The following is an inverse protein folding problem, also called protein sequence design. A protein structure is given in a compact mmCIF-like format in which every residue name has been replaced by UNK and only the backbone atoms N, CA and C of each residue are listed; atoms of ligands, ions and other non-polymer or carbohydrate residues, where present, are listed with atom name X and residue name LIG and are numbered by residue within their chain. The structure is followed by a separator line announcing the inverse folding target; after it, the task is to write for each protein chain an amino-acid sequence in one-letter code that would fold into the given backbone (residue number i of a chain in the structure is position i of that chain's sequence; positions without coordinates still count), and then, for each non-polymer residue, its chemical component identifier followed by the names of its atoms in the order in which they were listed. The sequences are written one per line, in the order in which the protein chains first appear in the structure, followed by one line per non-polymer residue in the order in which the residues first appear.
data_IF_691084262195
#
_entry.id   IF_691084262195
#
_cell.length_a   1.000
_cell.length_b   1.000
_cell.length_c   1.000
_cell.angle_alpha   90.00
_cell.angle_beta   90.00
_cell.angle_gamma   90.00
#
_symmetry.space_group_name_H-M   'P 1'
#
loop_
_entity.id
_entity.type
_entity.pdbx_description
1 polymer ?
#
# COMPACT_ATOMS: atom_id res chain seq x y z
N UNK A 1 -49.18 -1.77 -3.06
CA UNK A 1 -49.24 -0.69 -2.72
C UNK A 1 -48.20 -1.02 -1.57
N UNK A 2 -47.25 -0.59 -1.77
CA UNK A 2 -46.24 -0.34 -0.27
C UNK A 2 -45.34 1.05 -1.37
N UNK A 3 -45.48 1.79 -0.37
CA UNK A 3 -44.43 3.23 -0.69
C UNK A 3 -43.39 3.11 0.50
N UNK A 4 -42.40 2.61 -0.46
CA UNK A 4 -41.02 2.74 0.58
C UNK A 4 -40.61 3.61 0.79
N UNK A 5 -40.51 4.29 1.89
CA UNK A 5 -40.19 5.77 2.21
C UNK A 5 -38.28 5.54 2.14
N UNK A 6 -38.05 5.71 1.13
CA UNK A 6 -36.21 6.73 1.02
C UNK A 6 -36.20 7.82 1.79
N UNK A 7 -36.23 7.79 3.01
CA UNK A 7 -35.68 8.61 4.00
C UNK A 7 -34.41 9.24 3.00
N UNK A 8 -34.31 9.88 2.37
CA UNK A 8 -32.84 10.51 1.81
C UNK A 8 -31.81 10.73 3.08
N UNK A 9 -30.73 10.05 3.62
CA UNK A 9 -29.39 9.78 4.62
C UNK A 9 -28.83 11.47 5.09
N UNK A 10 -29.38 12.69 3.49
CA UNK A 10 -28.83 13.66 3.67
C UNK A 10 -29.68 14.76 4.68
N UNK A 11 -31.03 14.15 4.86
CA UNK A 11 -31.45 15.15 5.95
C UNK A 11 -31.37 14.95 7.55
N UNK A 12 -30.54 14.15 7.93
CA UNK A 12 -30.40 13.33 9.42
C UNK A 12 -29.22 14.40 9.67
N UNK A 13 -28.12 14.98 9.23
CA UNK A 13 -27.03 15.77 9.59
C UNK A 13 -27.11 17.02 9.77
N UNK A 14 -28.67 17.28 9.31
CA UNK A 14 -29.01 19.04 9.04
C UNK A 14 -30.03 19.45 9.80
N UNK A 15 -30.51 18.51 10.47
CA UNK A 15 -31.85 19.00 11.93
C UNK A 15 -31.12 19.21 12.98
N UNK A 16 -31.33 20.50 13.49
CA UNK A 16 -30.58 20.60 14.15
C UNK A 16 -31.40 20.03 15.82
N UNK A 17 -32.55 19.87 15.59
CA UNK A 17 -33.56 19.27 16.87
C UNK A 17 -33.13 17.58 17.06
N UNK A 18 -32.47 16.91 16.14
CA UNK A 18 -31.96 15.79 16.16
C UNK A 18 -30.55 15.46 16.09
N UNK A 19 -29.43 16.03 16.68
CA UNK A 19 -28.08 16.13 16.57
C UNK A 19 -27.96 16.08 17.82
N UNK A 20 -27.74 15.15 18.86
CA UNK A 20 -27.17 15.48 19.94
C UNK A 20 -25.89 15.77 20.21
N UNK A 21 -24.99 15.64 18.75
CA UNK A 21 -23.65 15.81 19.11
C UNK A 21 -23.30 16.28 18.31
N UNK A 22 -22.17 17.88 19.18
CA UNK A 22 -21.87 18.97 17.85
C UNK A 22 -20.21 18.94 17.91
N UNK A 23 -19.33 18.16 17.23
CA UNK A 23 -18.05 18.25 16.60
C UNK A 23 -17.42 19.43 16.26
N UNK A 24 -16.20 20.39 17.26
CA UNK A 24 -15.61 20.85 17.49
C UNK A 24 -14.05 20.32 16.86
N UNK A 25 -13.23 21.74 16.96
CA UNK A 25 -11.73 21.70 16.76
C UNK A 25 -10.57 22.19 17.63
N UNK A 26 -10.47 21.78 18.91
CA UNK A 26 -9.35 22.50 19.79
C UNK A 26 -8.11 21.98 20.24
N UNK A 27 -6.64 22.50 20.31
CA UNK A 27 -5.96 21.56 20.93
C UNK A 27 -5.60 21.48 22.08
N UNK A 28 -5.78 20.74 23.40
CA UNK A 28 -5.25 20.66 24.62
C UNK A 28 -5.92 19.13 24.97
N UNK A 29 -5.17 18.87 25.59
CA UNK A 29 -5.08 17.40 26.46
C UNK A 29 -5.97 17.61 28.33
N UNK A 30 -7.41 17.93 27.62
CA UNK A 30 -7.59 17.13 29.23
C UNK A 30 -9.60 16.36 29.39
N UNK A 31 -9.61 15.69 29.85
CA UNK A 31 -10.77 14.26 30.00
C UNK A 31 -12.34 15.19 29.63
N UNK A 32 -12.73 14.65 28.54
CA UNK A 32 -13.92 15.52 27.93
C UNK A 32 -15.31 15.46 28.23
N UNK A 33 -15.30 16.44 29.55
CA UNK A 33 -16.58 17.15 29.88
C UNK A 33 -17.74 17.19 29.25
N UNK A 34 -17.20 17.72 28.18
CA UNK A 34 -18.20 18.05 26.92
C UNK A 34 -18.51 17.13 25.88
N UNK A 35 -19.79 17.36 25.09
CA UNK A 35 -20.62 16.73 24.22
C UNK A 35 -19.83 17.22 22.75
N UNK A 36 -18.52 17.14 22.73
CA UNK A 36 -17.79 17.55 21.75
C UNK A 36 -16.87 17.13 21.32
N UNK A 37 -16.19 16.13 20.12
CA UNK A 37 -14.62 15.87 19.91
C UNK A 37 -14.21 16.67 18.80
N UNK A 38 -13.04 16.67 19.25
CA UNK A 38 -12.13 17.88 17.89
C UNK A 38 -10.88 17.02 17.19
N UNK A 39 -11.30 17.46 16.19
CA UNK A 39 -10.84 16.35 15.14
C UNK A 39 -9.62 17.43 14.44
N UNK A 40 -8.04 17.41 14.68
CA UNK A 40 -7.34 17.96 14.40
C UNK A 40 -6.46 17.98 12.51
N UNK A 41 -6.77 17.03 12.61
CA UNK A 41 -5.42 16.94 11.28
C UNK A 41 -5.85 15.99 10.22
N UNK A 42 -7.77 15.36 9.78
CA UNK A 42 -7.92 15.33 8.73
C UNK A 42 -8.69 15.81 7.87
N UNK A 43 -8.78 15.58 6.61
CA UNK A 43 -9.27 17.19 5.51
C UNK A 43 -10.69 16.75 5.78
N UNK A 44 -12.00 17.82 5.77
CA UNK A 44 -13.04 17.90 6.42
C UNK A 44 -13.89 16.69 5.20
N UNK A 45 -13.91 17.09 4.11
CA UNK A 45 -14.72 16.11 2.89
C UNK A 45 -14.08 14.47 3.24
N UNK A 46 -13.02 14.39 3.51
CA UNK A 46 -12.82 12.41 3.88
C UNK A 46 -13.43 12.28 5.52
N UNK A 47 -13.36 13.13 5.95
CA UNK A 47 -14.04 12.88 7.25
C UNK A 47 -15.21 12.52 7.42
N UNK A 48 -15.85 13.85 6.72
CA UNK A 48 -17.67 13.74 6.23
C UNK A 48 -18.09 12.39 5.18
N UNK A 49 -17.19 11.61 4.63
CA UNK A 49 -16.72 10.75 3.62
C UNK A 49 -17.18 9.58 4.33
N UNK A 50 -16.07 9.02 5.79
CA UNK A 50 -16.30 8.43 6.57
C UNK A 50 -16.87 8.31 7.44
N UNK A 51 -18.17 9.38 7.85
CA UNK A 51 -18.91 9.42 9.07
C UNK A 51 -20.48 9.13 7.90
N UNK A 52 -20.34 9.60 6.71
CA UNK A 52 -21.52 9.29 6.17
C UNK A 52 -21.72 7.83 5.40
N UNK A 53 -20.13 6.72 5.68
CA UNK A 53 -20.20 5.41 5.28
C UNK A 53 -20.44 4.82 6.26
N UNK A 54 -20.64 5.13 8.23
CA UNK A 54 -20.51 4.76 9.11
C UNK A 54 -21.70 4.27 9.45
N UNK A 55 -23.09 5.82 8.90
CA UNK A 55 -23.85 5.56 9.12
C UNK A 55 -24.97 5.11 7.99
N UNK A 56 -24.31 4.63 6.54
CA UNK A 56 -25.09 3.80 5.84
C UNK A 56 -25.16 2.37 5.26
N UNK A 57 -23.16 2.57 5.37
CA UNK A 57 -22.48 1.07 5.43
C UNK A 57 -22.02 1.30 3.81
N UNK A 58 -22.35 2.63 3.34
CA UNK A 58 -22.44 2.80 1.23
C UNK A 58 -20.81 3.05 1.05
N UNK A 59 -20.02 2.81 0.28
CA UNK A 59 -19.06 3.47 -0.14
C UNK A 59 -19.59 4.21 -1.30
N UNK A 60 -19.50 4.98 -1.30
CA UNK A 60 -19.99 6.10 -2.33
C UNK A 60 -18.96 6.73 -3.38
N UNK A 61 -18.71 5.77 -4.43
CA UNK A 61 -17.61 6.37 -5.52
C UNK A 61 -17.72 7.40 -6.50
N UNK A 62 -18.86 7.59 -6.78
CA UNK A 62 -20.17 9.06 -7.17
C UNK A 62 -18.99 9.91 -6.48
N UNK A 63 -19.65 10.49 -5.15
CA UNK A 63 -18.90 11.42 -4.09
C UNK A 63 -17.72 11.06 -4.29
N UNK A 64 -16.96 10.20 -4.55
CA UNK A 64 -15.36 10.29 -4.38
C UNK A 64 -14.62 10.78 -5.69
N UNK A 65 -15.30 10.44 -6.91
CA UNK A 65 -15.31 10.82 -8.39
C UNK A 65 -15.27 12.45 -8.60
N UNK A 66 -16.66 13.11 -7.69
CA UNK A 66 -16.44 14.35 -8.01
C UNK A 66 -15.88 14.86 -7.00
N UNK A 67 -14.98 14.70 -5.90
CA UNK A 67 -14.30 14.75 -5.10
C UNK A 67 -12.78 15.23 -5.79
N UNK A 68 -12.31 14.31 -6.47
CA UNK A 68 -11.58 13.68 -7.15
C UNK A 68 -11.42 15.12 -8.75
N UNK A 69 -12.46 15.40 -9.19
CA UNK A 69 -12.52 16.19 -10.25
C UNK A 69 -12.41 15.39 -11.59
N UNK A 70 -12.28 14.39 -11.27
CA UNK A 70 -12.09 13.57 -12.66
C UNK A 70 -10.43 12.98 -12.93
N UNK A 71 -9.71 13.68 -11.91
CA UNK A 71 -8.08 13.21 -12.05
C UNK A 71 -7.89 11.99 -11.20
N UNK A 72 -7.49 11.29 -11.96
CA UNK A 72 -7.41 9.72 -11.70
C UNK A 72 -6.41 9.67 -9.91
N UNK A 73 -5.10 10.66 -10.51
CA UNK A 73 -3.90 10.86 -9.44
C UNK A 73 -4.96 11.13 -7.52
N UNK A 74 -5.71 11.89 -8.14
CA UNK A 74 -6.42 12.35 -7.01
C UNK A 74 -7.36 11.41 -6.67
N UNK A 75 -8.13 10.65 -7.42
CA UNK A 75 -8.84 9.96 -6.95
C UNK A 75 -8.63 8.35 -6.57
N UNK A 76 -7.27 8.00 -6.75
CA UNK A 76 -5.97 7.26 -6.21
C UNK A 76 -5.81 8.00 -4.41
N UNK A 77 -5.47 8.86 -4.61
CA UNK A 77 -5.10 9.67 -3.45
C UNK A 77 -6.65 9.53 -2.09
N UNK A 78 -7.59 9.60 -2.64
CA UNK A 78 -8.89 9.89 -2.14
C UNK A 78 -8.82 8.20 -1.78
N UNK A 79 -8.66 7.22 -2.26
CA UNK A 79 -8.94 5.74 -1.89
C UNK A 79 -7.38 5.54 -0.90
N UNK A 80 -6.73 6.01 -1.23
CA UNK A 80 -5.78 5.51 0.10
C UNK A 80 -5.44 6.23 1.20
N UNK A 81 -5.92 7.83 1.53
CA UNK A 81 -6.62 8.68 2.51
C UNK A 81 -7.50 7.70 3.20
N UNK A 82 -8.73 7.12 2.85
CA UNK A 82 -9.69 6.59 3.55
C UNK A 82 -8.89 5.62 4.20
N UNK A 83 -8.41 4.61 3.50
CA UNK A 83 -7.91 3.23 4.07
C UNK A 83 -6.90 3.77 5.37
N UNK A 84 -6.27 5.07 5.43
CA UNK A 84 -5.54 5.51 6.39
C UNK A 84 -6.42 6.44 6.99
N UNK A 85 -7.48 7.24 7.01
CA UNK A 85 -8.38 7.27 8.29
C UNK A 85 -8.88 6.60 9.00
N UNK A 86 -9.53 5.28 8.02
CA UNK A 86 -10.03 3.91 8.80
C UNK A 86 -9.37 3.23 9.44
N UNK A 87 -8.04 3.61 9.54
CA UNK A 87 -7.10 2.84 10.34
C UNK A 87 -6.54 3.64 11.48
N UNK A 88 -6.95 4.61 11.25
CA UNK A 88 -6.59 6.02 12.45
C UNK A 88 -8.07 6.36 13.39
N UNK A 89 -8.82 5.85 13.02
CA UNK A 89 -10.21 5.75 13.61
C UNK A 89 -10.58 4.56 13.83
N UNK A 90 -10.05 3.28 13.34
CA UNK A 90 -10.60 1.81 13.70
C UNK A 90 -12.22 1.76 13.14
N UNK A 91 -11.88 2.07 11.65
CA UNK A 91 -12.98 1.83 11.25
C UNK A 91 -13.04 0.23 9.68
N UNK A 92 -12.82 -0.76 10.25
CA UNK A 92 -12.10 -1.95 9.55
C UNK A 92 -12.88 -2.30 8.58
N UNK A 93 -14.38 -2.11 8.61
CA UNK A 93 -15.49 -2.31 7.44
C UNK A 93 -14.70 -1.14 6.31
N UNK A 94 -13.96 -0.19 6.34
CA UNK A 94 -14.04 0.55 5.06
C UNK A 94 -12.47 0.23 4.14
N UNK A 95 -11.44 -0.82 4.79
CA UNK A 95 -10.34 -1.41 4.35
C UNK A 95 -10.60 -2.10 3.26
N UNK A 96 -11.71 -2.84 2.94
CA UNK A 96 -11.85 -3.40 1.67
C UNK A 96 -12.22 -2.84 1.08
N UNK A 97 -13.71 -2.52 0.66
CA UNK A 97 -13.71 -1.38 -0.23
C UNK A 97 -12.69 0.09 -0.82
N UNK A 98 -12.26 0.37 0.17
CA UNK A 98 -11.25 1.00 -0.18
C UNK A 98 -10.00 0.51 -0.68
N UNK A 99 -9.85 -0.67 -0.52
CA UNK A 99 -8.82 -1.30 -1.13
C UNK A 99 -8.65 -1.75 -2.56
N UNK A 100 -9.97 -2.45 -2.77
CA UNK A 100 -10.96 -2.77 -4.09
C UNK A 100 -10.87 -1.80 -5.13
N UNK A 101 -11.30 -0.49 -4.40
CA UNK A 101 -11.61 0.85 -5.03
C UNK A 101 -10.23 1.71 -6.05
N UNK A 102 -8.97 1.19 -5.04
CA UNK A 102 -7.93 1.92 -5.53
C UNK A 102 -7.24 0.32 -6.53
N UNK A 103 -7.41 -0.84 -6.41
CA UNK A 103 -7.15 -1.84 -7.02
C UNK A 103 -7.59 -1.88 -8.81
N UNK A 104 -8.99 -1.37 -8.44
CA UNK A 104 -9.96 -0.95 -10.29
C UNK A 104 -9.32 0.05 -10.49
N UNK A 105 -8.98 1.55 -10.13
CA UNK A 105 -7.67 2.08 -10.27
C UNK A 105 -6.83 1.71 -10.83
N UNK A 106 -5.36 1.38 -10.27
CA UNK A 106 -4.38 0.68 -10.49
C UNK A 106 -4.77 -0.17 -11.92
N UNK A 107 -5.53 -1.31 -11.48
CA UNK A 107 -5.97 -1.76 -12.87
C UNK A 107 -6.46 -1.91 -14.03
N UNK A 108 -7.05 0.03 -13.80
CA UNK A 108 -7.27 0.59 -14.80
C UNK A 108 -7.57 0.95 -16.39
N UNK A 109 -7.51 0.94 -17.59
CA UNK A 109 -6.84 0.75 -18.82
C UNK A 109 -6.32 2.47 -18.71
N UNK A 110 -6.26 3.37 -18.00
CA UNK A 110 -5.57 4.40 -18.12
C UNK A 110 -4.33 4.52 -17.40
N UNK A 111 -4.01 3.55 -16.34
CA UNK A 111 -2.98 3.45 -15.05
C UNK A 111 -1.72 3.15 -15.96
N UNK A 112 -1.08 3.90 -15.64
CA UNK A 112 0.69 3.31 -15.89
C UNK A 112 1.72 3.35 -15.09
N UNK A 113 2.58 3.37 -15.44
CA UNK A 113 3.63 2.70 -14.55
C UNK A 113 4.07 4.35 -13.68
N UNK A 114 3.85 5.32 -14.09
CA UNK A 114 4.20 6.56 -13.31
C UNK A 114 3.38 7.32 -12.22
N UNK A 115 1.60 6.40 -12.25
CA UNK A 115 0.57 6.44 -11.91
C UNK A 115 0.66 5.59 -10.47
N UNK A 116 1.51 4.25 -10.74
CA UNK A 116 1.65 3.34 -9.70
C UNK A 116 2.75 3.94 -8.69
N UNK A 117 3.44 4.14 -9.49
CA UNK A 117 4.65 4.54 -9.04
C UNK A 117 4.62 5.62 -7.66
N UNK A 118 3.65 6.82 -8.38
CA UNK A 118 3.47 7.66 -7.43
C UNK A 118 2.54 7.49 -6.14
N UNK A 119 1.97 6.51 -6.77
CA UNK A 119 0.89 5.86 -5.81
C UNK A 119 1.50 4.91 -4.50
N UNK A 120 2.49 4.39 -5.15
CA UNK A 120 3.55 3.64 -3.76
C UNK A 120 3.73 4.15 -3.42
N UNK A 121 4.35 5.40 -3.72
CA UNK A 121 5.77 6.41 -2.84
C UNK A 121 4.54 7.19 -1.80
N UNK A 122 3.35 7.51 -2.43
CA UNK A 122 2.78 9.07 -1.39
C UNK A 122 2.53 7.28 -0.11
N UNK A 123 1.95 6.22 -0.55
CA UNK A 123 1.19 5.11 -0.25
C UNK A 123 2.60 4.93 1.22
N UNK A 124 3.45 4.56 0.91
CA UNK A 124 4.63 4.48 2.14
C UNK A 124 4.85 5.34 2.04
N UNK A 125 5.16 6.60 2.02
CA UNK A 125 5.50 8.27 2.52
C UNK A 125 4.60 8.33 3.98
N UNK A 126 3.03 7.99 3.73
CA UNK A 126 2.58 8.61 4.74
C UNK A 126 1.67 7.17 5.46
N UNK A 127 2.23 6.19 5.36
CA UNK A 127 1.52 4.82 5.95
C UNK A 127 2.79 4.04 6.50
N UNK A 128 3.99 3.76 6.87
CA UNK A 128 4.87 2.96 7.25
C UNK A 128 4.58 1.54 7.50
N UNK A 129 3.75 0.77 6.99
CA UNK A 129 3.14 -0.20 8.04
C UNK A 129 3.79 -1.76 6.92
N UNK A 130 4.37 -2.37 6.99
CA UNK A 130 4.76 -3.46 6.70
C UNK A 130 3.14 -4.40 6.63
N UNK A 131 3.15 -4.97 5.89
CA UNK A 131 1.65 -5.78 5.40
C UNK A 131 0.24 -5.49 5.63
N UNK A 132 -0.08 -4.50 4.95
CA UNK A 132 -1.26 -3.90 5.49
C UNK A 132 -1.89 -4.90 3.92
N UNK A 133 -3.59 -4.46 4.04
CA UNK A 133 -4.10 -4.94 2.88
C UNK A 133 -4.04 -4.13 1.67
N UNK A 134 -4.08 -2.71 1.75
CA UNK A 134 -3.36 -1.99 0.71
C UNK A 134 -1.88 -1.92 0.10
N UNK A 135 -1.09 -1.93 0.89
CA UNK A 135 0.17 -2.40 0.43
C UNK A 135 0.60 -3.63 -0.32
N UNK A 136 -0.48 -4.42 0.00
CA UNK A 136 -0.68 -5.56 -0.69
C UNK A 136 -1.46 -5.92 -1.93
N UNK A 137 -2.22 -4.67 -2.42
CA UNK A 137 -2.68 -4.43 -3.81
C UNK A 137 -2.05 -3.83 -4.49
N UNK A 138 -1.26 -2.60 -3.95
CA UNK A 138 -0.32 -2.09 -4.44
C UNK A 138 0.81 -2.92 -5.21
N UNK A 139 1.48 -3.74 -4.24
CA UNK A 139 2.44 -4.48 -4.39
C UNK A 139 2.33 -5.58 -5.95
N UNK A 140 1.29 -6.29 -5.60
CA UNK A 140 0.13 -7.17 -6.33
C UNK A 140 0.36 -6.43 -7.80
N UNK A 141 -0.04 -5.82 -7.97
CA UNK A 141 -0.27 -4.65 -9.25
C UNK A 141 0.91 -4.27 -9.47
N UNK A 142 2.16 -3.97 -9.23
CA UNK A 142 3.39 -3.94 -9.30
C UNK A 142 3.67 -5.18 -9.53
N UNK A 143 4.11 -6.17 -9.37
CA UNK A 143 4.43 -7.36 -9.55
C UNK A 143 3.42 -8.08 -10.57
N UNK A 144 2.50 -7.98 -10.96
CA UNK A 144 1.65 -8.18 -11.99
C UNK A 144 2.05 -7.88 -13.52
N UNK A 145 1.85 -6.18 -13.35
CA UNK A 145 1.78 -5.99 -14.68
C UNK A 145 2.72 -4.81 -15.20
N UNK A 146 4.07 -4.36 -13.66
CA UNK A 146 5.18 -3.91 -14.29
C UNK A 146 6.97 -4.26 -13.67
N UNK A 147 6.81 -5.83 -14.12
CA UNK A 147 7.99 -6.74 -13.57
C UNK A 147 9.09 -6.08 -14.12
N UNK A 148 8.77 -5.75 -15.49
CA UNK A 148 10.21 -4.82 -16.35
C UNK A 148 10.39 -3.67 -15.94
N UNK A 149 9.82 -2.54 -14.85
CA UNK A 149 10.34 -1.31 -14.18
C UNK A 149 10.77 -1.98 -12.77
N UNK A 150 11.06 -2.93 -12.49
CA UNK A 150 11.64 -3.16 -10.81
C UNK A 150 13.02 -3.25 -11.41
N UNK A 151 13.51 -3.58 -12.40
CA UNK A 151 15.09 -3.75 -12.36
C UNK A 151 15.71 -2.25 -12.75
N UNK A 152 15.10 -1.16 -12.75
CA UNK A 152 15.12 -0.03 -13.25
C UNK A 152 15.97 1.00 -11.90
N UNK A 153 16.96 1.65 -12.50
CA UNK A 153 17.69 2.01 -11.61
C UNK A 153 16.64 3.15 -10.38
N UNK A 154 15.47 3.72 -11.26
CA UNK A 154 14.81 4.71 -10.52
C UNK A 154 14.08 3.70 -9.58
N UNK A 155 13.36 2.69 -9.75
CA UNK A 155 12.70 1.63 -8.73
C UNK A 155 13.50 1.47 -7.78
N UNK A 156 14.75 0.96 -8.07
CA UNK A 156 16.10 0.82 -6.86
C UNK A 156 16.13 2.28 -6.01
N UNK A 157 16.04 3.49 -6.23
CA UNK A 157 16.01 4.87 -5.54
C UNK A 157 14.85 4.63 -4.84
N UNK A 158 13.68 4.05 -5.08
CA UNK A 158 12.53 4.36 -4.55
C UNK A 158 12.93 3.26 -3.48
N UNK A 159 12.60 1.18 -3.74
CA UNK A 159 13.07 0.70 -2.43
C UNK A 159 14.19 1.40 -1.62
N UNK A 160 14.77 1.94 -1.72
CA UNK A 160 16.18 2.36 -0.56
C UNK A 160 15.43 3.59 -0.28
N UNK A 161 14.50 4.48 -0.34
CA UNK A 161 13.56 5.35 0.32
C UNK A 161 12.82 4.79 1.06
N UNK A 162 12.04 3.81 0.59
CA UNK A 162 11.26 3.28 1.42
C UNK A 162 11.53 1.64 1.57
N UNK A 163 12.29 1.45 2.75
CA UNK A 163 12.08 0.20 3.19
C UNK A 163 10.94 -0.82 3.33
N UNK A 164 10.19 -0.20 4.08
CA UNK A 164 8.91 -1.18 4.20
C UNK A 164 7.92 -1.50 2.85
N UNK A 165 8.36 -0.80 1.47
CA UNK A 165 7.90 -1.45 0.08
C UNK A 165 8.62 -2.50 -0.34
N UNK A 166 10.29 -2.74 0.25
CA UNK A 166 10.61 -3.62 -0.17
C UNK A 166 10.44 -4.73 0.62
N UNK A 167 10.58 -4.72 1.87
CA UNK A 167 9.27 -5.54 2.96
C UNK A 167 7.95 -6.23 1.99
N UNK A 168 7.14 -5.45 1.65
CA UNK A 168 6.01 -6.54 0.83
C UNK A 168 6.00 -7.02 0.29
N UNK A 169 7.23 -5.80 -0.74
CA UNK A 169 7.78 -7.02 -2.03
C UNK A 169 8.17 -8.39 -2.10
N UNK A 170 8.84 -8.86 -0.70
CA UNK A 170 9.35 -9.41 0.09
C UNK A 170 8.51 -10.74 0.39
N UNK A 171 7.64 -10.11 0.92
CA UNK A 171 6.28 -10.96 1.57
C UNK A 171 5.51 -11.15 0.40
N UNK A 172 5.01 -10.72 -0.95
CA UNK A 172 4.25 -10.97 -1.70
C UNK A 172 4.34 -12.33 -2.62
N UNK A 173 5.78 -11.94 -2.82
CA UNK A 173 7.08 -13.17 -3.10
C UNK A 173 6.93 -14.59 -2.71
N UNK A 174 6.98 -14.23 -1.35
CA UNK A 174 6.94 -15.38 -0.62
C UNK A 174 5.73 -15.76 -0.38
N UNK A 175 4.59 -15.46 -0.43
CA UNK A 175 3.07 -15.92 -0.42
C UNK A 175 2.58 -16.37 -1.86
N UNK A 176 3.22 -15.73 -2.57
CA UNK A 176 2.86 -16.70 -3.67
C UNK A 176 3.70 -17.61 -4.16
N UNK A 177 4.63 -18.10 -3.77
CA UNK A 177 5.53 -19.46 -3.70
C UNK A 177 6.54 -18.80 -4.63
N UNK A 178 6.84 -17.96 -5.08
CA UNK A 178 7.80 -17.67 -6.15
C UNK A 178 9.15 -17.55 -5.68
N UNK A 179 9.30 -17.53 -4.59
CA UNK A 179 10.77 -17.24 -3.98
C UNK A 179 11.60 -18.81 -4.35
N UNK A 180 10.32 -19.69 -4.34
CA UNK A 180 10.86 -21.12 -4.59
C UNK A 180 11.43 -21.07 -5.96
N UNK A 181 11.01 -20.56 -7.07
CA UNK A 181 11.02 -20.83 -8.61
C UNK A 181 11.93 -19.45 -9.44
N UNK A 182 11.91 -18.05 -8.73
CA UNK A 182 12.93 -17.69 -9.16
C UNK A 182 14.33 -17.69 -8.35
N UNK A 183 14.97 -17.99 -7.08
CA UNK A 183 15.91 -18.64 -6.61
C UNK A 183 16.36 -19.75 -7.42
N UNK A 184 16.43 -19.92 -8.96
CA UNK A 184 17.04 -20.73 -9.40
C UNK A 184 18.66 -20.57 -9.09
N UNK A 185 18.88 -19.86 -7.78
CA UNK A 185 19.89 -19.86 -7.27
C UNK A 185 19.78 -20.80 -5.99
N UNK A 186 20.19 -21.70 -5.79
CA UNK A 186 19.71 -22.43 -4.63
C UNK A 186 19.88 -21.74 -3.27
N UNK A 187 18.50 -21.42 -2.63
CA UNK A 187 18.58 -20.99 -1.30
C UNK A 187 18.77 -22.07 -0.16
N UNK A 188 20.14 -22.08 -0.11
CA UNK A 188 20.60 -22.97 0.68
C UNK A 188 19.84 -22.54 2.16
N UNK A 189 18.54 -23.26 2.77
CA UNK A 189 18.07 -23.11 4.23
C UNK A 189 18.92 -23.87 5.01
N UNK A 190 18.72 -22.71 6.16
CA UNK A 190 20.04 -22.94 7.12
C UNK A 190 20.28 -24.52 8.15
N UNK A 191 18.99 -25.47 7.77
CA UNK A 191 19.06 -26.77 8.48
C UNK A 191 19.19 -27.79 7.21
N UNK A 192 19.48 -28.03 6.11
CA UNK A 192 20.40 -28.90 6.02
C UNK A 192 21.72 -28.26 4.89
N UNK A 193 22.92 -28.38 5.97
CA UNK A 193 24.05 -29.57 5.48
C UNK A 193 24.23 -30.74 5.66
N UNK A 194 23.95 -31.15 4.66
CA UNK A 194 24.37 -31.95 3.69
C UNK A 194 24.99 -32.34 2.39
N UNK A 195 26.07 -31.42 2.03
CA UNK A 195 26.29 -31.34 1.06
C UNK A 195 26.56 -33.06 0.28
N UNK A 196 25.89 -33.59 -0.53
CA UNK A 196 25.69 -34.71 -1.79
C UNK A 196 26.14 -34.07 -3.02
N UNK A 197 26.58 -33.82 -3.27
CA UNK A 197 27.11 -34.00 -5.01
C UNK A 197 28.32 -33.12 -5.59
N UNK A 198 29.46 -33.20 -5.18
CA UNK A 198 31.07 -33.20 -5.46
C UNK A 198 31.22 -32.62 -7.19
N UNK A 199 29.79 -31.65 -7.93
CA UNK A 199 30.01 -31.89 -9.42
C UNK A 199 30.31 -30.18 -9.72
N UNK A 200 29.63 -29.63 -8.57
CA UNK A 200 30.03 -27.83 -9.65
C UNK A 200 31.08 -27.13 -8.85
N UNK A 201 32.47 -27.68 -8.37
CA UNK A 201 33.39 -26.43 -7.85
C UNK A 201 34.09 -26.18 -8.85
N UNK A 202 34.05 -26.87 -10.08
CA UNK A 202 35.40 -26.78 -11.03
C UNK A 202 35.41 -25.57 -12.09
N UNK A 203 34.23 -24.98 -11.88
CA UNK A 203 34.02 -23.39 -12.53
C UNK A 203 34.44 -22.39 -11.63
N UNK A 204 34.28 -22.43 -10.67
CA UNK A 204 34.70 -21.11 -9.83
C UNK A 204 36.57 -21.47 -9.52
N UNK A 205 37.19 -22.01 -9.80
CA UNK A 205 38.99 -22.05 -9.96
C UNK A 205 39.37 -21.36 -11.18
N UNK A 206 38.82 -20.96 -12.28
CA UNK A 206 39.79 -20.69 -13.00
C UNK A 206 39.87 -19.23 -13.95
N UNK A 207 38.64 -18.39 -12.39
CA UNK A 207 38.86 -17.21 -12.94
C UNK A 207 40.20 -16.39 -12.33
N UNK A 208 40.61 -16.55 -10.93
CA UNK A 208 41.71 -16.30 -10.25
C UNK A 208 43.22 -16.82 -10.16
N UNK A 209 43.79 -16.64 -11.04
CA UNK A 209 45.01 -17.43 -11.61
C UNK A 209 45.68 -15.89 -12.38
N UNK A 210 45.84 -14.48 -12.14
CA UNK A 210 46.56 -13.55 -12.65
C UNK A 210 47.54 -13.32 -11.54
N UNK A 211 49.08 -13.57 -12.45
CA UNK A 211 50.42 -13.15 -12.08
C UNK A 211 51.24 -13.42 -10.50
N UNK A 212 51.93 -14.50 -10.59
CA UNK A 212 52.93 -14.54 -10.03
C UNK A 212 53.88 -14.88 -11.25
N UNK A 213 54.92 -14.27 -11.58
CA UNK A 213 56.24 -14.60 -12.24
C UNK A 213 57.21 -15.04 -10.89
N UNK A 214 57.83 -15.89 -11.51
CA UNK A 214 59.33 -16.41 -10.99
C UNK A 214 59.91 -16.89 -11.57
N UNK A 215 61.00 -15.88 -12.03
CA UNK A 215 62.24 -16.33 -12.57
C UNK A 215 62.70 -17.10 -11.88
N UNK A 216 63.13 -18.79 -12.92
CA UNK A 216 64.36 -19.60 -12.39
C UNK A 216 65.33 -19.13 -13.21
N UNK A 217 66.29 -18.81 -12.64
CA UNK A 217 67.65 -18.73 -13.20
C UNK A 217 68.27 -20.32 -13.31
N UNK A 218 69.27 -20.55 -14.27
CA UNK A 218 69.88 -21.52 -14.88
C UNK A 218 71.08 -21.16 -14.93
N UNK A 219 72.33 -21.66 -13.56
CA UNK A 219 73.21 -22.73 -13.85
C UNK A 219 74.06 -23.30 -12.61
#
# INVERSE_FOLDING_TARGET
MANTFSVSSTTLFNNHILSDIKLKQIYKDTEATESSMELHHDPSELFEFMLKFMYSDNYDKDVLAKLAAGDMNERGFLSSNIYGLADKYDVPKLYKPACEDLEVLLLGGASNWKFVSTMATQYYENQPKADTPMGRVIVSVILANYVDKIHTADFEKTLLAYPVLAADIALNLQRKKHLNVMLGYTLITRNCCRIKSALNLTVLRRGYLGHVIVRTARR
#
